data_IF_273779020227
#
_entry.id   IF_273779020227
#
_cell.length_a   1.000
_cell.length_b   1.000
_cell.length_c   1.000
_cell.angle_alpha   90.00
_cell.angle_beta   90.00
_cell.angle_gamma   90.00
#
_symmetry.space_group_name_H-M   'P 1'
#
loop_
_entity.id
_entity.type
_entity.pdbx_description
1 polymer ?
#
# COMPACT_ATOMS: atom_id res chain seq x y z
N UNK A 1 8.13 -29.40 7.18
CA UNK A 1 8.39 -28.97 7.96
C UNK A 1 8.12 -27.61 7.75
N UNK A 2 7.20 -26.69 8.53
CA UNK A 2 6.77 -25.53 8.28
C UNK A 2 8.42 -24.59 8.40
N UNK A 3 9.13 -23.58 7.58
CA UNK A 3 10.16 -23.40 7.68
C UNK A 3 9.91 -22.17 8.54
N UNK A 4 10.58 -21.65 9.62
CA UNK A 4 10.14 -20.76 10.87
C UNK A 4 11.19 -19.33 9.93
N UNK A 5 11.63 -19.19 8.68
CA UNK A 5 12.29 -18.27 8.07
C UNK A 5 11.71 -17.93 6.62
N UNK A 6 11.97 -16.78 6.93
CA UNK A 6 11.73 -15.94 5.60
C UNK A 6 13.09 -14.69 5.72
N UNK A 7 12.83 -14.27 4.39
CA UNK A 7 13.74 -12.90 3.98
C UNK A 7 13.56 -11.76 3.86
N UNK A 8 13.55 -10.71 4.49
CA UNK A 8 13.05 -9.47 4.47
C UNK A 8 13.51 -8.76 3.59
N UNK A 9 13.29 -7.26 2.62
CA UNK A 9 14.07 -6.66 2.38
C UNK A 9 13.45 -5.44 2.46
N UNK A 10 13.68 -4.30 2.74
CA UNK A 10 13.09 -2.83 2.84
C UNK A 10 14.12 -2.19 1.25
N UNK A 11 13.50 -1.48 0.31
CA UNK A 11 14.05 -0.68 -0.89
C UNK A 11 13.76 0.98 0.03
N UNK A 12 14.57 1.62 0.49
CA UNK A 12 14.70 2.92 0.80
C UNK A 12 14.89 3.90 -0.48
N UNK A 13 14.85 5.30 -0.48
CA UNK A 13 15.40 5.90 -1.49
C UNK A 13 17.03 6.17 -1.32
N UNK A 14 17.34 5.75 -0.31
CA UNK A 14 19.22 6.21 -0.23
C UNK A 14 19.80 4.48 -0.14
N UNK A 15 19.14 3.41 -0.12
CA UNK A 15 19.56 2.14 0.34
C UNK A 15 18.73 1.01 0.54
N UNK A 16 19.26 0.06 -0.24
CA UNK A 16 18.19 -1.41 -0.63
C UNK A 16 18.94 -2.00 1.22
N UNK A 17 17.89 -2.81 1.65
CA UNK A 17 18.45 -3.59 3.23
C UNK A 17 17.47 -4.95 2.97
N UNK A 18 18.21 -5.58 3.69
CA UNK A 18 17.46 -6.99 3.76
C UNK A 18 18.33 -8.08 4.84
N UNK A 19 17.67 -9.16 5.60
CA UNK A 19 18.04 -9.70 6.46
C UNK A 19 16.68 -10.92 6.30
N UNK A 20 17.54 -12.15 6.96
CA UNK A 20 16.67 -13.24 7.11
C UNK A 20 15.89 -13.11 8.35
N UNK A 21 15.07 -13.34 8.30
CA UNK A 21 13.92 -13.09 9.52
C UNK A 21 13.48 -14.36 10.50
N UNK A 22 13.60 -14.10 11.70
CA UNK A 22 12.79 -15.34 12.54
C UNK A 22 11.77 -15.58 13.40
N UNK A 23 10.86 -16.04 12.16
CA UNK A 23 9.49 -15.66 12.45
C UNK A 23 8.98 -16.17 13.45
N UNK A 24 9.29 -17.01 14.49
CA UNK A 24 8.39 -17.68 16.02
C UNK A 24 9.25 -16.27 16.33
N UNK A 25 10.42 -15.69 16.49
CA UNK A 25 10.59 -14.95 17.53
C UNK A 25 10.10 -13.25 16.95
N UNK A 26 9.80 -12.71 15.93
CA UNK A 26 9.76 -11.22 15.09
C UNK A 26 10.71 -10.61 14.77
N UNK A 27 12.60 -11.32 15.14
CA UNK A 27 13.13 -10.25 15.12
C UNK A 27 14.27 -10.91 13.64
N UNK A 28 15.20 -10.02 13.55
CA UNK A 28 16.21 -10.36 12.35
C UNK A 28 17.23 -11.27 12.45
N UNK A 29 17.53 -12.26 12.12
CA UNK A 29 18.02 -13.46 12.48
C UNK A 29 19.67 -12.74 12.21
N UNK A 30 20.00 -12.36 11.70
CA UNK A 30 21.53 -11.79 11.67
C UNK A 30 21.22 -10.10 11.34
N UNK A 31 22.44 -9.58 11.35
CA UNK A 31 22.09 -8.09 10.97
C UNK A 31 21.93 -7.98 9.91
N UNK A 32 21.20 -6.61 9.75
CA UNK A 32 20.81 -6.62 8.24
C UNK A 32 22.02 -6.30 7.24
N UNK A 33 22.16 -6.43 6.00
CA UNK A 33 23.45 -5.34 5.30
C UNK A 33 22.49 -4.35 4.33
N UNK A 34 23.24 -3.46 4.01
CA UNK A 34 22.73 -2.69 3.31
C UNK A 34 23.48 -1.98 2.20
N UNK A 35 23.13 -2.29 0.50
CA UNK A 35 23.43 -1.53 -0.59
C UNK A 35 22.94 -0.21 -1.00
N UNK A 36 23.73 0.80 -1.14
CA UNK A 36 23.15 2.29 -1.57
C UNK A 36 22.05 1.69 -2.78
N UNK A 37 21.04 2.71 -2.87
CA UNK A 37 20.01 2.50 -4.34
C UNK A 37 20.38 2.99 -5.09
N UNK A 38 20.48 2.55 -5.93
CA UNK A 38 20.76 2.86 -7.58
C UNK A 38 20.23 4.16 -8.08
N UNK A 39 21.05 4.91 -8.95
CA UNK A 39 20.22 6.05 -9.64
C UNK A 39 20.90 6.26 -11.01
N UNK A 40 19.51 6.24 -12.22
CA UNK A 40 18.75 6.13 -11.53
C UNK A 40 17.82 4.95 -11.39
N UNK A 41 17.03 4.89 -9.95
CA UNK A 41 16.28 3.96 -9.26
C UNK A 41 15.42 3.04 -10.42
N UNK A 42 15.95 2.67 -11.73
CA UNK A 42 14.42 2.01 -12.63
C UNK A 42 14.70 0.81 -12.23
N UNK A 43 13.29 0.03 -12.57
CA UNK A 43 13.38 -1.45 -12.44
C UNK A 43 14.12 -2.17 -12.62
N UNK A 44 15.16 -2.42 -13.38
CA UNK A 44 16.11 -3.27 -13.79
C UNK A 44 17.00 -3.19 -12.66
N UNK A 45 17.99 -2.10 -12.58
CA UNK A 45 18.59 -1.49 -11.41
C UNK A 45 18.18 -2.04 -10.25
N UNK A 46 17.63 -1.54 -9.79
CA UNK A 46 17.21 -2.07 -8.51
C UNK A 46 16.82 -3.49 -8.20
N UNK A 47 16.56 -4.37 -9.17
CA UNK A 47 15.84 -5.83 -9.23
C UNK A 47 17.34 -6.57 -9.16
N UNK A 48 18.33 -5.99 -9.84
CA UNK A 48 19.94 -6.42 -9.83
C UNK A 48 20.39 -5.92 -8.34
N UNK A 49 19.81 -4.81 -7.89
CA UNK A 49 20.69 -4.97 -6.25
C UNK A 49 19.69 -5.43 -5.38
N UNK A 50 19.13 -5.74 -5.79
CA UNK A 50 18.31 -6.78 -4.76
C UNK A 50 18.46 -8.30 -4.63
N UNK A 51 18.75 -8.54 -5.96
CA UNK A 51 19.68 -10.05 -6.49
C UNK A 51 21.29 -10.13 -5.67
N UNK A 52 21.51 -9.23 -5.88
CA UNK A 52 23.45 -8.72 -4.97
C UNK A 52 23.39 -8.84 -4.01
N UNK A 53 22.00 -8.38 -2.95
CA UNK A 53 21.91 -8.39 -1.47
C UNK A 53 21.62 -9.43 -1.09
N UNK A 54 20.64 -10.29 -1.67
CA UNK A 54 20.18 -12.14 -1.43
C UNK A 54 21.43 -13.06 -1.85
N UNK A 55 22.03 -12.75 -2.88
CA UNK A 55 23.22 -13.25 -2.42
C UNK A 55 23.97 -13.52 -1.58
N UNK A 56 24.29 -12.15 -0.97
CA UNK A 56 24.86 -11.97 0.33
C UNK A 56 24.70 -12.72 1.36
N UNK A 57 23.63 -13.57 1.33
CA UNK A 57 23.38 -14.15 2.56
C UNK A 57 23.35 -15.67 2.50
N UNK A 58 23.97 -16.48 1.33
CA UNK A 58 23.05 -17.61 0.78
C UNK A 58 22.53 -18.59 1.47
N UNK A 59 20.95 -17.68 1.26
CA UNK A 59 19.95 -18.10 1.93
C UNK A 59 19.39 -19.35 0.78
N UNK A 60 18.85 -20.39 1.60
CA UNK A 60 18.46 -21.73 0.92
C UNK A 60 17.72 -20.96 -0.17
N UNK A 61 17.49 -22.40 -1.22
CA UNK A 61 16.56 -22.10 -2.38
C UNK A 61 15.24 -22.76 -1.84
N UNK A 62 13.73 -22.09 -2.26
CA UNK A 62 12.77 -22.50 -1.67
C UNK A 62 12.46 -21.08 -0.48
N UNK A 63 13.59 -20.64 -0.23
CA UNK A 63 13.14 -19.26 1.34
C UNK A 63 12.36 -18.12 0.77
N UNK A 64 11.18 -18.06 1.16
CA UNK A 64 10.01 -16.91 0.38
C UNK A 64 11.00 -15.32 0.56
N UNK A 65 10.90 -14.70 -0.01
CA UNK A 65 11.17 -13.37 -0.34
C UNK A 65 10.47 -12.18 -0.07
N UNK A 66 10.27 -11.63 0.99
CA UNK A 66 9.49 -10.44 1.07
C UNK A 66 9.86 -8.72 0.96
N UNK A 67 9.11 -7.93 0.19
CA UNK A 67 9.86 -6.80 -0.63
C UNK A 67 8.58 -5.77 0.03
N UNK A 68 8.62 -4.92 1.31
CA UNK A 68 7.89 -3.94 1.01
C UNK A 68 8.44 -2.44 -0.31
N UNK A 69 7.71 -2.24 -0.20
CA UNK A 69 8.13 -1.35 -1.86
C UNK A 69 6.55 0.25 -1.74
N UNK A 70 7.64 1.26 -2.02
CA UNK A 70 6.44 2.71 -1.59
C UNK A 70 5.52 2.74 -2.67
N UNK A 71 4.89 2.21 -2.95
CA UNK A 71 3.83 2.21 -4.01
C UNK A 71 2.58 1.49 -3.41
N UNK A 72 1.14 1.42 -4.16
CA UNK A 72 0.25 1.02 -4.11
C UNK A 72 0.50 -0.58 -5.03
N UNK A 73 0.72 -1.62 -4.30
CA UNK A 73 0.34 -2.70 -4.62
C UNK A 73 -0.57 -3.35 -5.35
N UNK A 74 -1.10 -4.04 -6.48
CA UNK A 74 -2.38 -4.66 -6.49
C UNK A 74 -1.87 -5.82 -7.45
N UNK A 75 -1.72 -7.16 -6.75
CA UNK A 75 -1.97 -8.59 -8.03
C UNK A 75 -0.29 -8.55 -8.37
N UNK A 76 0.63 -8.04 -7.21
CA UNK A 76 2.47 -7.77 -7.69
C UNK A 76 2.30 -6.48 -8.61
N UNK A 77 1.96 -5.55 -9.48
CA UNK A 77 1.71 -4.17 -10.01
C UNK A 77 2.25 -3.13 -9.51
N UNK A 78 2.48 -2.15 -9.29
CA UNK A 78 3.08 -1.19 -9.04
C UNK A 78 2.24 -0.11 -9.74
N UNK A 79 1.28 0.25 -9.05
CA UNK A 79 0.04 0.93 -9.51
C UNK A 79 0.55 2.55 -9.38
N UNK A 80 1.10 2.74 -8.30
CA UNK A 80 1.31 4.38 -8.17
C UNK A 80 2.91 4.78 -8.11
N UNK A 81 3.65 5.27 -8.63
CA UNK A 81 5.08 5.79 -8.18
C UNK A 81 5.12 7.28 -7.61
N UNK A 82 4.60 7.62 -6.65
CA UNK A 82 4.73 8.95 -5.82
C UNK A 82 6.48 9.32 -5.29
N UNK A 83 7.37 7.90 -4.92
CA UNK A 83 8.47 8.60 -4.23
C UNK A 83 9.80 7.81 -5.21
N UNK A 84 9.28 7.26 -5.74
CA UNK A 84 10.02 6.17 -7.39
C UNK A 84 10.38 6.56 -8.39
N UNK A 85 10.91 5.84 -9.39
CA UNK A 85 10.79 6.23 -10.69
C UNK A 85 9.77 6.33 -11.41
N UNK A 86 9.19 6.98 -12.47
CA UNK A 86 7.92 6.45 -12.81
C UNK A 86 7.61 5.25 -13.74
N UNK A 87 8.67 5.10 -14.14
CA UNK A 87 8.37 3.66 -15.18
C UNK A 87 8.29 2.17 -14.27
N UNK A 88 8.14 2.49 -12.56
CA UNK A 88 7.52 1.37 -12.38
C UNK A 88 6.29 1.12 -11.96
N UNK A 89 5.58 2.13 -12.91
CA UNK A 89 4.24 2.15 -13.02
C UNK A 89 3.68 0.88 -13.91
N UNK A 90 2.96 0.31 -13.32
CA UNK A 90 2.64 -1.14 -14.65
C UNK A 90 3.22 -2.18 -14.93
N UNK A 91 4.66 -1.64 -13.62
CA UNK A 91 5.54 -2.86 -13.52
C UNK A 91 5.03 -3.99 -12.95
N UNK A 92 4.70 -5.21 -13.40
CA UNK A 92 4.87 -6.68 -12.11
C UNK A 92 5.80 -6.79 -11.73
N UNK A 93 6.60 -6.62 -10.06
CA UNK A 93 7.18 -5.91 -9.70
C UNK A 93 7.47 -7.42 -8.58
N UNK A 94 6.52 -8.39 -8.55
CA UNK A 94 6.62 -10.27 -7.91
C UNK A 94 7.66 -10.76 -8.99
N UNK A 95 6.99 -10.67 -10.69
CA UNK A 95 7.43 -11.63 -11.57
C UNK A 95 9.15 -10.67 -11.76
N UNK A 96 9.54 -9.99 -11.69
CA UNK A 96 10.46 -8.48 -12.36
C UNK A 96 11.63 -8.99 -10.83
N UNK A 97 11.24 -9.13 -9.67
CA UNK A 97 12.21 -9.96 -8.75
C UNK A 97 11.97 -11.35 -8.21
N UNK A 98 11.29 -11.80 -8.80
CA UNK A 98 11.18 -13.29 -8.98
C UNK A 98 12.35 -13.68 -9.84
N UNK A 99 12.04 -13.29 -11.30
CA UNK A 99 12.88 -14.01 -12.62
C UNK A 99 14.53 -13.55 -11.76
N UNK A 100 14.67 -12.08 -11.41
CA UNK A 100 16.07 -11.67 -11.31
C UNK A 100 16.76 -12.60 -10.27
N UNK A 101 15.81 -12.79 -9.06
CA UNK A 101 16.48 -13.31 -7.86
C UNK A 101 16.24 -15.09 -7.86
N UNK A 102 15.24 -15.59 -8.63
CA UNK A 102 15.05 -17.31 -8.77
C UNK A 102 14.51 -17.62 -7.39
N UNK A 103 13.99 -16.36 -7.04
CA UNK A 103 13.42 -17.14 -4.88
C UNK A 103 12.05 -16.72 -5.33
N UNK A 104 10.96 -17.25 -4.85
CA UNK A 104 9.64 -16.65 -4.99
C UNK A 104 9.16 -15.17 -4.31
N UNK A 105 9.14 -14.09 -4.61
CA UNK A 105 9.16 -12.76 -4.32
C UNK A 105 7.79 -12.07 -3.87
N UNK A 106 6.96 -11.64 -2.53
CA UNK A 106 6.17 -11.50 -2.74
C UNK A 106 6.36 -9.75 -2.70
N UNK A 107 5.57 -8.86 -3.25
CA UNK A 107 5.62 -7.64 -2.38
C UNK A 107 4.67 -6.89 -2.07
N UNK A 108 4.87 -5.99 -1.34
CA UNK A 108 3.60 -5.41 -0.65
C UNK A 108 3.71 -3.90 -0.46
N UNK A 109 2.78 -3.20 -0.11
CA UNK A 109 3.28 -1.77 0.19
C UNK A 109 3.87 -1.39 1.32
N UNK A 110 4.91 -1.05 1.36
CA UNK A 110 5.70 -0.36 2.88
C UNK A 110 5.18 -0.06 4.28
N UNK A 111 4.52 0.61 4.06
CA UNK A 111 3.16 0.98 5.36
C UNK A 111 2.34 -0.25 5.70
N UNK A 112 1.64 -0.91 4.70
CA UNK A 112 1.07 -2.76 4.89
C UNK A 112 2.07 -3.69 5.66
N UNK A 113 3.42 -3.49 4.98
CA UNK A 113 4.45 -4.39 5.86
C UNK A 113 4.77 -3.96 6.97
N UNK A 114 4.73 -2.95 7.94
CA UNK A 114 4.94 -2.24 8.67
C UNK A 114 4.01 -2.42 9.94
N UNK A 115 2.72 -2.24 9.39
CA UNK A 115 1.36 -2.83 10.02
C UNK A 115 1.51 -4.04 10.56
N UNK A 116 1.99 -5.04 9.40
CA UNK A 116 2.01 -6.74 9.50
C UNK A 116 2.89 -6.86 10.81
N UNK A 117 3.76 -6.34 10.55
CA UNK A 117 4.88 -6.56 11.86
C UNK A 117 4.17 -6.01 12.95
N UNK A 118 3.58 -5.11 13.08
CA UNK A 118 3.42 -4.54 14.61
C UNK A 118 1.65 -5.48 15.00
N UNK A 119 0.69 -5.78 14.37
CA UNK A 119 0.20 -6.72 14.29
C UNK A 119 0.37 -7.95 14.54
N UNK A 120 1.45 -8.26 14.36
CA UNK A 120 1.93 -9.96 14.93
C UNK A 120 2.86 -9.86 15.86
N UNK A 121 3.87 -9.32 15.97
CA UNK A 121 5.24 -9.51 17.05
C UNK A 121 5.27 -7.48 17.98
N UNK A 122 4.25 -6.70 17.30
CA UNK A 122 4.10 -5.61 18.06
C UNK A 122 3.12 -4.73 18.89
N UNK A 123 2.92 -3.74 18.82
CA UNK A 123 2.23 -2.96 19.61
C UNK A 123 0.29 -3.28 19.37
N UNK A 124 0.13 -3.87 18.24
CA UNK A 124 -0.98 -4.56 17.62
C UNK A 124 -1.19 -5.99 18.16
N UNK A 125 -0.66 -6.50 18.70
CA UNK A 125 -0.27 -8.37 18.86
C UNK A 125 -1.72 -8.89 19.34
N UNK A 126 -2.08 -8.16 20.04
CA UNK A 126 -3.41 -8.65 20.92
C UNK A 126 -4.45 -7.89 20.41
N UNK A 127 -4.53 -6.40 19.42
CA UNK A 127 -5.77 -5.95 19.51
C UNK A 127 -6.41 -6.42 18.43
N UNK A 128 -8.09 -6.11 18.44
CA UNK A 128 -8.98 -6.63 17.69
C UNK A 128 -9.64 -5.63 17.23
N UNK A 129 -10.68 -5.71 16.39
CA UNK A 129 -11.39 -4.81 15.80
C UNK A 129 -10.11 -4.24 14.99
N UNK A 130 -10.85 -2.95 14.43
CA UNK A 130 -10.82 -1.55 13.58
C UNK A 130 -9.07 -1.12 14.19
N UNK A 131 -8.02 -1.96 13.85
CA UNK A 131 -6.55 -1.39 14.12
C UNK A 131 -6.07 -0.62 12.82
N UNK A 132 -5.83 1.00 13.26
CA UNK A 132 -5.46 1.74 11.81
C UNK A 132 -3.71 1.95 12.46
N UNK A 133 -2.80 1.88 11.66
CA UNK A 133 -1.37 1.98 11.49
C UNK A 133 -1.09 3.46 10.71
N UNK A 134 -0.13 4.26 11.24
CA UNK A 134 0.49 5.71 10.55
C UNK A 134 1.51 5.36 10.62
N UNK A 135 2.26 5.89 9.54
CA UNK A 135 3.65 6.11 9.16
C UNK A 135 3.87 7.38 8.98
N UNK A 136 4.63 7.92 10.09
CA UNK A 136 5.10 9.58 9.82
C UNK A 136 6.36 9.70 9.69
N UNK A 137 6.40 10.46 8.33
CA UNK A 137 8.07 10.83 8.12
C UNK A 137 7.67 11.88 6.53
N UNK A 138 8.45 11.34 5.91
CA UNK A 138 8.39 12.32 4.21
C UNK A 138 7.06 12.83 4.00
N UNK A 139 6.50 11.50 4.11
CA UNK A 139 4.77 11.97 3.90
C UNK A 139 4.13 10.55 4.93
N UNK A 140 2.80 10.23 5.21
CA UNK A 140 2.00 9.47 5.89
C UNK A 140 1.44 8.24 4.79
N UNK A 141 2.12 7.08 4.92
CA UNK A 141 1.77 6.09 4.84
C UNK A 141 0.49 5.59 5.78
N UNK A 142 -0.21 4.25 5.43
CA UNK A 142 -1.42 4.17 6.22
C UNK A 142 -1.35 2.20 6.52
N UNK A 143 -1.45 1.95 7.51
CA UNK A 143 -2.08 0.14 7.08
C UNK A 143 -3.37 0.29 7.93
N UNK A 144 -4.52 -0.66 7.64
CA UNK A 144 -5.88 -0.61 8.16
C UNK A 144 -5.51 -2.31 8.12
N UNK A 145 -6.42 -2.88 9.76
CA UNK A 145 -6.59 -4.39 9.90
C UNK A 145 -8.23 -4.03 10.39
N UNK A 146 -8.73 -5.46 10.30
CA UNK A 146 -10.10 -5.84 10.56
C UNK A 146 -9.73 -6.98 10.99
N UNK A 147 -10.11 -7.49 12.58
CA UNK A 147 -9.87 -8.71 13.31
C UNK A 147 -8.78 -9.39 13.25
N UNK A 148 -7.08 -8.38 13.18
CA UNK A 148 -6.02 -9.13 12.24
C UNK A 148 -6.04 -9.15 10.74
N UNK A 149 -6.81 -8.77 10.23
CA UNK A 149 -6.69 -8.95 8.67
C UNK A 149 -6.37 -8.02 7.91
N UNK A 150 -5.48 -7.41 7.45
CA UNK A 150 -4.76 -6.33 5.97
C UNK A 150 -6.13 -6.03 5.49
N UNK A 151 -6.46 -4.64 5.29
CA UNK A 151 -7.50 -3.80 3.99
C UNK A 151 -6.27 -3.12 3.41
N UNK A 152 -5.49 -4.18 2.32
CA UNK A 152 -4.25 -3.36 1.53
C UNK A 152 -4.37 -2.43 0.84
N UNK A 153 -3.51 -1.46 0.91
CA UNK A 153 -2.71 -0.04 0.10
C UNK A 153 -4.09 0.81 0.44
N UNK A 154 -4.12 1.15 1.55
CA UNK A 154 -5.23 2.23 2.50
C UNK A 154 -4.24 3.30 2.27
N UNK A 155 -5.01 4.27 1.66
CA UNK A 155 -3.74 5.46 1.25
C UNK A 155 -4.34 7.14 2.39
N UNK A 156 -4.96 6.84 3.60
CA UNK A 156 -5.37 7.80 4.54
C UNK A 156 -4.71 9.07 4.55
N UNK A 157 -3.54 9.13 4.54
CA UNK A 157 -2.99 10.11 4.38
C UNK A 157 -2.65 10.84 2.81
N UNK A 158 -3.83 10.46 2.09
CA UNK A 158 -4.25 11.19 1.04
C UNK A 158 -5.75 11.93 1.04
N UNK A 159 -6.39 11.50 2.25
CA UNK A 159 -7.71 12.35 2.08
C UNK A 159 -7.57 13.87 2.21
N UNK A 160 -8.69 14.70 1.80
CA UNK A 160 -8.99 15.83 1.99
C UNK A 160 -8.79 16.70 2.89
N UNK A 161 -8.07 17.48 3.36
CA UNK A 161 -7.90 18.28 4.55
C UNK A 161 -7.78 19.19 4.46
N UNK A 162 -7.94 20.16 4.40
CA UNK A 162 -7.81 22.01 4.60
C UNK A 162 -7.41 22.14 2.78
N UNK A 163 -8.26 21.24 1.75
CA UNK A 163 -8.32 21.21 0.29
C UNK A 163 -7.25 21.14 -0.33
N UNK A 164 -6.37 20.20 0.23
CA UNK A 164 -5.68 19.27 -0.16
C UNK A 164 -5.54 17.96 0.81
N UNK A 165 -4.37 16.84 0.67
CA UNK A 165 -3.84 15.93 0.50
C UNK A 165 -3.11 16.20 2.27
N UNK A 166 -3.75 15.57 3.10
CA UNK A 166 -3.64 15.43 4.96
C UNK A 166 -2.17 15.29 5.17
N UNK A 167 -1.63 14.59 3.97
CA UNK A 167 0.21 14.56 4.57
C UNK A 167 0.59 15.76 4.34
N UNK A 168 0.09 16.71 3.25
CA UNK A 168 0.93 18.36 2.97
C UNK A 168 0.60 18.86 4.09
N UNK A 169 -0.20 18.40 4.99
CA UNK A 169 -0.50 19.20 6.53
C UNK A 169 -0.08 18.97 7.44
N UNK A 170 0.34 17.54 7.75
CA UNK A 170 1.00 17.27 8.82
C UNK A 170 2.05 15.98 8.72
N UNK A 171 2.48 15.32 7.56
CA UNK A 171 3.77 14.67 7.93
C UNK A 171 4.57 15.35 8.71
N UNK A 172 5.72 14.33 9.10
CA UNK A 172 6.91 14.81 9.86
C UNK A 172 7.77 15.87 9.01
N UNK A 173 7.67 15.44 7.90
CA UNK A 173 8.06 16.38 6.94
C UNK A 173 7.94 17.79 7.04
N UNK A 174 7.03 18.11 6.84
CA UNK A 174 5.69 19.44 6.86
C UNK A 174 6.56 20.27 8.51
N UNK A 175 6.36 19.58 9.71
CA UNK A 175 6.60 20.06 10.73
C UNK A 175 8.33 20.19 10.66
N UNK A 176 9.18 19.58 9.89
CA UNK A 176 9.99 20.09 9.53
C UNK A 176 10.69 21.56 9.14
N UNK A 177 9.94 21.38 7.59
CA UNK A 177 10.04 22.65 6.92
C UNK A 177 9.35 24.04 7.66
N UNK A 178 8.17 23.82 8.11
CA UNK A 178 7.69 25.09 8.49
C UNK A 178 8.22 25.18 10.42
N UNK A 179 9.23 24.22 10.67
CA UNK A 179 9.82 24.74 11.90
C UNK A 179 8.59 24.81 12.70
N UNK A 180 7.82 23.81 12.77
CA UNK A 180 6.66 23.71 14.14
C UNK A 180 7.38 22.99 15.33
N UNK A 181 6.43 23.60 16.27
CA UNK A 181 7.17 23.14 17.49
C UNK A 181 6.70 22.08 17.85
N UNK A 182 6.54 21.00 19.25
CA UNK A 182 5.41 20.05 19.29
C UNK A 182 4.30 19.93 19.36
N UNK A 183 3.90 21.04 20.23
CA UNK A 183 2.57 21.14 20.25
C UNK A 183 1.63 21.74 18.79
N UNK A 184 2.10 22.38 18.19
CA UNK A 184 1.28 23.08 16.83
C UNK A 184 1.79 22.12 15.98
N UNK A 185 2.79 20.98 16.16
CA UNK A 185 2.24 19.60 14.97
C UNK A 185 1.04 19.02 15.59
N UNK A 186 1.29 18.57 17.01
CA UNK A 186 0.30 18.06 17.76
C UNK A 186 -1.41 18.39 17.31
N UNK A 187 -1.59 19.88 17.40
CA UNK A 187 -2.87 20.30 16.77
C UNK A 187 -3.30 19.39 15.71
N UNK A 188 -2.14 20.07 14.83
CA UNK A 188 -2.34 19.40 13.40
C UNK A 188 -2.76 17.93 13.53
N UNK A 189 -2.20 16.68 13.81
CA UNK A 189 -1.95 15.44 14.27
C UNK A 189 -3.87 15.09 14.90
N UNK A 190 -4.05 15.84 15.90
CA UNK A 190 -5.11 16.20 16.24
C UNK A 190 -6.63 16.12 15.64
N UNK A 191 -6.10 17.47 14.23
CA UNK A 191 -7.38 17.36 13.57
C UNK A 191 -7.43 16.32 12.26
N UNK A 192 -6.35 15.59 12.19
CA UNK A 192 -6.45 14.41 11.40
C UNK A 192 -6.75 13.50 12.07
N UNK A 193 -6.44 12.75 13.22
CA UNK A 193 -6.92 11.27 13.47
C UNK A 193 -8.29 11.48 14.33
N UNK A 194 -8.70 12.91 14.31
CA UNK A 194 -10.02 13.08 14.66
C UNK A 194 -11.09 12.69 13.67
N UNK A 195 -10.82 13.03 12.35
CA UNK A 195 -11.21 13.20 10.92
C UNK A 195 -11.19 11.09 11.01
N UNK A 196 -10.03 10.82 11.58
CA UNK A 196 -9.96 9.21 11.39
C UNK A 196 -10.63 8.49 12.18
N UNK A 197 -10.50 8.69 13.67
CA UNK A 197 -11.84 8.78 14.43
C UNK A 197 -13.34 8.42 14.19
N UNK A 198 -13.75 9.74 13.50
CA UNK A 198 -15.07 9.65 12.70
C UNK A 198 -15.11 9.09 11.38
N UNK A 199 -14.19 8.25 10.34
CA UNK A 199 -14.69 7.93 9.93
C UNK A 199 -14.35 6.20 9.81
N UNK A 200 -13.83 5.94 10.69
CA UNK A 200 -13.34 4.19 11.00
C UNK A 200 -13.59 3.69 12.32
N UNK A 201 -13.65 4.77 13.16
CA UNK A 201 -13.72 4.08 15.00
C UNK A 201 -13.06 3.74 15.05
N UNK A 202 -11.32 3.75 14.72
CA UNK A 202 -10.88 2.28 15.41
C UNK A 202 -11.00 2.11 16.83
N UNK A 203 -10.27 0.87 16.85
CA UNK A 203 -10.25 -0.02 18.35
C UNK A 203 -8.78 0.85 18.98
N UNK A 204 -7.63 0.82 17.77
CA UNK A 204 -6.66 1.12 18.29
C UNK A 204 -6.03 1.68 17.20
N UNK A 205 -5.23 2.97 17.61
CA UNK A 205 -4.25 3.75 16.33
C UNK A 205 -2.61 3.43 16.79
N UNK A 206 -2.05 2.95 15.67
CA UNK A 206 -0.50 2.56 16.25
C UNK A 206 0.31 3.61 14.85
N UNK A 207 1.37 4.50 15.57
CA UNK A 207 1.92 5.47 15.15
C UNK A 207 3.63 5.34 15.01
N UNK A 208 3.88 4.97 13.56
CA UNK A 208 5.27 4.56 13.14
C UNK A 208 5.95 5.65 12.61
N UNK A 209 7.03 4.97 12.14
CA UNK A 209 7.62 6.01 10.95
C UNK A 209 8.85 6.63 12.18
N UNK A 210 10.05 7.18 11.05
CA UNK A 210 10.93 8.13 12.07
C UNK A 210 10.83 8.80 13.05
N UNK A 211 9.54 9.30 13.33
CA UNK A 211 9.39 10.53 14.20
C UNK A 211 8.92 9.57 15.55
N UNK A 212 8.00 8.53 15.49
CA UNK A 212 7.72 7.91 16.67
C UNK A 212 9.10 7.60 18.04
N UNK A 213 10.06 7.80 17.35
CA UNK A 213 10.58 7.13 18.79
C UNK A 213 10.70 8.80 19.29
N UNK A 214 10.10 10.10 18.89
CA UNK A 214 9.84 11.37 19.70
C UNK A 214 8.26 11.22 20.76
N UNK A 215 7.98 9.88 20.37
CA UNK A 215 6.03 10.14 20.69
C UNK A 215 5.90 10.27 22.18
N UNK A 216 6.87 10.67 23.28
CA UNK A 216 6.41 11.65 24.58
C UNK A 216 6.32 12.67 24.25
N UNK A 217 6.72 13.26 22.90
CA UNK A 217 6.65 14.55 22.72
C UNK A 217 5.42 15.27 22.12
N UNK A 218 4.29 14.52 21.28
CA UNK A 218 3.69 15.00 20.48
C UNK A 218 1.88 14.09 20.92
N UNK A 219 2.25 12.83 21.18
CA UNK A 219 1.26 11.30 21.42
C UNK A 219 0.33 12.26 22.85
N UNK A 220 1.04 12.37 23.38
CA UNK A 220 0.36 12.93 25.35
C UNK A 220 -0.79 14.37 25.14
N UNK A 221 -0.49 14.73 23.91
CA UNK A 221 -1.15 16.36 23.73
C UNK A 221 -2.22 15.82 22.97
N UNK A 222 -2.47 14.46 22.15
CA UNK A 222 -3.99 14.17 21.53
C UNK A 222 -5.22 13.63 22.20
N UNK A 223 -6.03 14.41 22.15
CA UNK A 223 -7.60 13.66 22.88
C UNK A 223 -8.80 13.27 22.01
N UNK A 224 -7.98 11.56 21.81
CA UNK A 224 -8.76 11.24 20.92
C UNK A 224 -9.77 9.67 22.35
N UNK A 225 -10.58 9.44 21.30
CA UNK A 225 -11.33 8.24 21.94
C UNK A 225 -11.27 6.62 21.81
N UNK A 226 -9.79 6.66 20.70
CA UNK A 226 -9.30 5.64 20.77
C UNK A 226 -7.92 5.34 21.16
N UNK A 227 -7.43 4.70 22.01
CA UNK A 227 -6.00 4.22 22.43
C UNK A 227 -4.95 4.67 21.15
N UNK A 228 -3.77 5.88 21.26
CA UNK A 228 -2.95 5.90 20.46
C UNK A 228 -1.82 5.44 21.21
N UNK A 229 -1.12 4.36 20.52
CA UNK A 229 0.46 4.17 20.75
C UNK A 229 1.49 4.22 20.15
N UNK A 230 2.89 4.05 20.07
CA UNK A 230 3.94 4.33 19.31
C UNK A 230 3.84 2.76 18.91
N UNK A 231 4.45 2.36 17.74
CA UNK A 231 4.91 1.38 17.08
C UNK A 231 6.21 1.03 17.70
N UNK A 232 6.62 -0.43 18.16
CA UNK A 232 7.63 -1.19 18.75
C UNK A 232 8.72 -1.62 18.06
N UNK A 233 8.59 -1.99 16.43
CA UNK A 233 9.40 -3.03 16.14
C UNK A 233 10.37 -1.62 15.04
N UNK A 234 9.89 -0.31 15.50
CA UNK A 234 10.39 1.11 14.35
C UNK A 234 11.28 0.70 12.97
N UNK A 235 12.41 0.71 12.86
CA UNK A 235 13.42 0.91 11.69
C UNK A 235 13.34 -0.78 11.17
N UNK A 236 12.83 -2.03 11.81
CA UNK A 236 12.60 -3.10 11.62
C UNK A 236 11.37 -3.80 10.74
N UNK A 237 10.40 -2.99 11.40
CA UNK A 237 9.10 -3.33 10.73
C UNK A 237 8.97 -3.40 9.60
N UNK A 238 9.33 -2.83 8.45
CA UNK A 238 9.10 -3.16 6.67
C UNK A 238 9.68 -4.35 6.70
N UNK A 239 11.01 -4.29 7.15
CA UNK A 239 11.46 -6.09 7.45
C UNK A 239 10.62 -7.20 7.38
N UNK A 240 10.32 -7.08 8.36
CA UNK A 240 9.79 -8.12 9.15
C UNK A 240 8.37 -8.73 9.12
N UNK A 241 7.74 -7.50 8.52
CA UNK A 241 6.06 -7.75 7.89
C UNK A 241 5.81 -8.24 6.31
N UNK A 242 7.45 -7.51 5.37
CA UNK A 242 7.14 -8.12 4.50
C UNK A 242 7.73 -9.68 4.61
N UNK A 243 8.71 -10.21 5.30
CA UNK A 243 9.13 -11.54 5.82
C UNK A 243 8.07 -12.53 6.00
N UNK A 244 7.12 -12.07 6.94
CA UNK A 244 5.31 -12.46 7.34
C UNK A 244 4.66 -12.91 6.51
N UNK A 245 4.87 -11.58 5.23
CA UNK A 245 3.66 -12.07 4.47
C UNK A 245 3.66 -12.61 3.01
N UNK A 246 5.28 -13.05 2.90
CA UNK A 246 5.89 -13.79 2.22
C UNK A 246 5.82 -15.26 2.20
N UNK A 247 6.25 -15.50 3.57
CA UNK A 247 5.55 -16.81 4.34
C UNK A 247 3.68 -16.83 4.07
N UNK A 248 3.02 -16.20 4.86
CA UNK A 248 1.39 -16.41 4.66
C UNK A 248 1.65 -16.83 2.65
N UNK A 249 2.08 -16.20 2.45
CA UNK A 249 1.54 -15.79 0.54
C UNK A 249 2.29 -17.48 0.00
N UNK A 250 3.55 -18.05 0.57
CA UNK A 250 3.93 -19.04 0.49
C UNK A 250 2.72 -20.37 0.67
N UNK A 251 2.89 -20.12 1.88
CA UNK A 251 1.38 -21.55 2.75
C UNK A 251 0.55 -21.25 2.14
N UNK A 252 -0.01 -20.34 1.77
CA UNK A 252 -1.53 -20.37 0.77
C UNK A 252 -1.17 -21.09 -0.64
N UNK A 253 -0.27 -20.89 -1.46
CA UNK A 253 -0.09 -20.92 -2.57
C UNK A 253 0.13 -22.47 -2.76
N UNK A 254 1.17 -23.13 -1.53
CA UNK A 254 1.47 -24.59 -0.62
C UNK A 254 -0.29 -25.68 -0.62
N UNK A 255 -1.19 -24.38 0.20
CA UNK A 255 -2.01 -25.18 0.71
C UNK A 255 -3.21 -25.21 -0.61
N UNK A 256 -2.95 -24.58 -1.57
CA UNK A 256 -4.00 -24.31 -2.71
C UNK A 256 -3.42 -25.61 -3.85
N UNK A 257 -2.11 -25.55 -4.12
CA UNK A 257 -1.76 -26.79 -4.92
C UNK A 257 -1.74 -28.26 -4.29
N UNK A 258 -1.46 -28.51 -3.04
CA UNK A 258 -1.59 -29.65 -2.67
C UNK A 258 -3.06 -30.12 -2.10
N UNK A 259 -4.25 -29.33 -2.28
CA UNK A 259 -5.73 -29.28 -2.18
C UNK A 259 -6.30 -30.32 -3.90
N UNK A 260 -5.92 -31.04 -3.69
CA UNK A 260 -6.57 -32.03 -5.01
C UNK A 260 -7.82 -32.02 -4.75
N UNK A 261 -9.18 -31.00 -4.67
CA UNK A 261 -9.96 -31.53 -4.60
C UNK A 261 -11.28 -30.36 -4.21
N UNK A 262 -10.62 -28.55 -3.82
CA UNK A 262 -11.29 -27.74 -4.21
C UNK A 262 -11.28 -26.20 -5.03
N UNK A 263 -11.67 -26.50 -6.47
CA UNK A 263 -11.86 -25.34 -7.30
C UNK A 263 -12.95 -25.11 -7.36
N UNK A 264 -13.50 -24.00 -6.68
CA UNK A 264 -14.44 -22.79 -6.53
C UNK A 264 -14.68 -21.55 -5.86
N UNK A 265 -13.74 -20.86 -5.37
CA UNK A 265 -13.20 -19.91 -5.28
C UNK A 265 -12.83 -18.72 -6.15
N UNK A 266 -11.41 -19.29 -6.24
CA UNK A 266 -11.37 -18.54 -8.24
C UNK A 266 -12.01 -18.24 -8.88
N UNK A 267 -12.52 -19.45 -9.87
CA UNK A 267 -14.00 -19.16 -10.71
C UNK A 267 -15.03 -18.64 -10.40
N UNK A 268 -15.48 -18.29 -9.15
CA UNK A 268 -16.39 -17.28 -8.70
C UNK A 268 -16.21 -15.74 -8.95
N UNK A 269 -14.80 -15.40 -8.76
CA UNK A 269 -14.53 -14.72 -8.83
C UNK A 269 -14.23 -13.67 -10.22
N UNK A 270 -13.28 -14.65 -11.29
CA UNK A 270 -13.34 -14.19 -12.22
C UNK A 270 -14.43 -14.27 -13.22
N UNK A 271 -15.52 -15.28 -12.83
CA UNK A 271 -16.71 -15.26 -13.81
C UNK A 271 -17.68 -13.94 -13.10
N UNK A 272 -17.57 -13.00 -12.23
CA UNK A 272 -18.39 -12.06 -11.78
C UNK A 272 -17.44 -10.48 -12.04
N UNK A 273 -16.27 -10.73 -12.53
CA UNK A 273 -15.03 -9.91 -12.80
C UNK A 273 -15.55 -9.40 -14.28
N UNK A 274 -15.47 -10.79 -15.29
CA UNK A 274 -15.88 -10.84 -16.09
C UNK A 274 -17.62 -10.57 -16.68
N UNK A 275 -18.46 -10.54 -15.84
CA UNK A 275 -19.65 -10.37 -15.93
C UNK A 275 -19.97 -9.07 -15.53
N UNK A 276 -18.98 -7.95 -14.50
CA UNK A 276 -19.31 -6.77 -14.72
C UNK A 276 -18.70 -6.21 -16.19
N UNK A 277 -17.52 -6.89 -16.65
CA UNK A 277 -16.79 -6.19 -17.46
C UNK A 277 -17.70 -5.91 -18.56
N UNK A 278 -18.53 -7.33 -18.96
CA UNK A 278 -19.59 -7.47 -20.10
C UNK A 278 -20.53 -6.52 -19.54
N UNK A 279 -21.27 -6.34 -18.40
CA UNK A 279 -22.37 -5.09 -17.99
C UNK A 279 -22.01 -3.78 -18.42
N UNK A 280 -20.68 -3.26 -17.80
CA UNK A 280 -19.95 -2.15 -18.61
C UNK A 280 -19.85 -1.68 -19.63
N UNK A 281 -19.50 -2.82 -20.43
CA UNK A 281 -19.09 -2.88 -22.00
C UNK A 281 -20.42 -2.41 -22.75
N UNK A 282 -21.58 -2.85 -22.09
CA UNK A 282 -22.93 -2.77 -22.57
C UNK A 282 -23.33 -1.47 -22.42
N UNK A 283 -23.24 -0.78 -20.74
CA UNK A 283 -23.68 0.22 -20.77
C UNK A 283 -22.94 1.35 -21.51
N UNK A 284 -21.88 1.40 -21.98
CA UNK A 284 -21.00 2.33 -22.79
C UNK A 284 -21.89 2.26 -24.28
N UNK A 285 -22.19 1.55 -24.72
CA UNK A 285 -22.62 0.61 -26.50
C UNK A 285 -23.95 1.65 -26.23
N UNK A 286 -24.80 1.69 -24.63
CA UNK A 286 -26.45 1.45 -24.79
C UNK A 286 -25.67 3.50 -24.42
N UNK A 287 -24.85 4.60 -24.06
CA UNK A 287 -24.89 5.64 -23.95
C UNK A 287 -24.57 6.20 -25.43
N UNK A 288 -24.02 5.56 -26.12
CA UNK A 288 -23.39 6.15 -27.52
C UNK A 288 -24.69 5.90 -28.30
N UNK A 289 -25.20 4.95 -28.03
CA UNK A 289 -26.56 4.96 -28.79
C UNK A 289 -27.48 6.07 -28.47
N UNK A 290 -27.95 6.33 -27.12
CA UNK A 290 -28.53 7.41 -26.69
C UNK A 290 -28.10 8.76 -27.30
N UNK A 291 -26.60 9.07 -27.29
CA UNK A 291 -26.05 10.19 -27.87
C UNK A 291 -26.24 10.65 -29.11
N UNK A 292 -25.66 9.62 -29.83
CA UNK A 292 -26.08 9.07 -31.41
C UNK A 292 -27.90 9.71 -31.96
N UNK A 293 -28.93 9.25 -30.71
CA UNK A 293 -29.95 9.83 -31.40
C UNK A 293 -30.19 10.79 -30.85
N UNK A 294 -29.68 11.43 -29.45
CA UNK A 294 -30.17 12.92 -29.20
C UNK A 294 -29.01 13.77 -30.46
N UNK A 295 -27.96 13.56 -31.25
CA UNK A 295 -27.46 14.39 -32.07
C UNK A 295 -28.46 14.70 -33.68
N UNK A 296 -28.89 13.25 -34.11
CA UNK A 296 -29.81 13.38 -34.64
C UNK A 296 -31.42 14.30 -34.67
N UNK A 297 -31.26 14.21 -33.53
CA UNK A 297 -32.87 14.98 -33.18
C UNK A 297 -32.69 16.34 -33.00
N UNK A 298 -31.41 16.80 -32.48
CA UNK A 298 -30.62 18.03 -32.37
C UNK A 298 -30.59 18.74 -34.15
N UNK A 299 -30.02 17.96 -35.10
CA UNK A 299 -29.51 18.17 -36.23
C UNK A 299 -31.24 18.28 -37.06
N UNK A 300 -32.19 17.72 -36.91
CA UNK A 300 -33.46 17.91 -37.52
C UNK A 300 -34.04 19.04 -37.00
N UNK A 301 -34.04 19.21 -35.67
CA UNK A 301 -34.57 20.72 -35.08
C UNK A 301 -33.86 21.96 -35.58
N UNK A 302 -32.89 22.34 -36.42
CA UNK A 302 -31.58 23.12 -36.66
C UNK A 302 -32.50 23.02 -38.16
N UNK A 303 -32.80 22.11 -39.05
CA UNK A 303 -33.33 22.14 -40.43
C UNK A 303 -34.39 22.77 -40.08
N UNK A 304 -35.54 22.38 -39.35
CA UNK A 304 -36.75 22.62 -39.18
C UNK A 304 -36.80 24.21 -38.81
N UNK A 305 -36.03 24.58 -37.81
CA UNK A 305 -35.93 26.39 -37.82
C UNK A 305 -35.22 26.65 -39.12
N UNK A 306 -34.62 26.38 -40.26
CA UNK A 306 -33.70 27.29 -41.18
C UNK A 306 -34.59 27.03 -42.21
N UNK A 307 -35.52 26.19 -42.49
CA UNK A 307 -36.78 26.28 -43.53
C UNK A 307 -37.75 27.46 -42.96
N UNK A 308 -38.16 27.20 -41.46
CA UNK A 308 -39.15 28.41 -41.50
C UNK A 308 -38.76 29.50 -41.33
N UNK A 309 -37.65 29.66 -41.14
CA UNK A 309 -36.86 31.67 -41.63
C UNK A 309 -36.79 31.60 -43.09
N UNK A 310 -36.84 31.12 -44.27
CA UNK A 310 -36.94 31.15 -45.63
C UNK A 310 -38.11 31.78 -46.05
N UNK A 311 -39.35 30.86 -45.64
CA UNK A 311 -40.67 31.44 -46.25
C UNK A 311 -41.54 32.45 -44.96
N UNK A 312 -41.05 33.01 -44.17
CA UNK A 312 -40.99 34.89 -44.10
C UNK A 312 -40.58 35.84 -44.78
N UNK A 313 -40.06 35.99 -45.76
CA UNK A 313 -39.31 36.74 -46.34
C UNK A 313 -39.93 36.72 -47.82
N UNK A 314 -41.47 36.80 -47.74
CA UNK A 314 -42.01 37.42 -49.65
C UNK A 314 -43.22 38.69 -48.67
#
# INVERSE_FOLDING_TARGET
MSSTTAFGIDIGGSGIKGAPVDLKAGELATDRLRIPTPQPSTPDAVAETVRELIESFDIAAGVPVGVPFPAVIQHGVAKTAANVDHSWIGTDVDALFTERTGHDVFVVNDADAAGIAEMEFGAGRDAKGVVLMTTLGTGVGTALFVDGHLVPNTELGHIPLHGDSAEKYMAESVREREELDWSQWAERLQEYYSLIEFLFNPDLIIVGGGVSKHHKKYLPELDLRAPIVPAELRNEAGIIGAAVLARHAEDETRAAAGGNGRKKSGLAADKAQAKLEKSAKKGDKKADKKARKNDKKAEKKTEKNSAKKSTSKD
#
